data_IF_481673504828
#
_entry.id   IF_481673504828
#
_cell.length_a   1.000
_cell.length_b   1.000
_cell.length_c   1.000
_cell.angle_alpha   90.00
_cell.angle_beta   90.00
_cell.angle_gamma   90.00
#
_symmetry.space_group_name_H-M   'P 1'
#
loop_
_entity.id
_entity.type
_entity.pdbx_description
1 polymer ?
#
# COMPACT_ATOMS: atom_id res chain seq x y z
N UNK A 1 13.27 -19.58 2.03
CA UNK A 1 14.43 -19.42 1.29
C UNK A 1 15.21 -18.23 0.98
N UNK A 2 16.37 -18.11 1.99
CA UNK A 2 16.81 -17.13 2.15
C UNK A 2 16.70 -15.96 0.43
N UNK A 3 16.89 -14.43 0.81
CA UNK A 3 16.54 -13.82 -0.49
C UNK A 3 18.10 -14.02 -1.59
N UNK A 4 17.71 -14.51 -2.50
CA UNK A 4 18.77 -14.40 -3.49
C UNK A 4 19.60 -13.02 -3.45
N UNK A 5 20.95 -12.56 -3.09
CA UNK A 5 21.67 -11.26 -2.97
C UNK A 5 21.57 -10.85 -4.85
N UNK A 6 20.73 -10.09 -5.31
CA UNK A 6 21.06 -9.69 -6.89
C UNK A 6 22.27 -8.87 -6.38
N UNK A 7 23.16 -8.96 -7.68
CA UNK A 7 24.26 -8.40 -8.03
C UNK A 7 24.24 -7.31 -8.57
N UNK A 8 25.29 -6.69 -8.37
CA UNK A 8 25.60 -5.56 -9.70
C UNK A 8 26.12 -6.16 -10.63
N UNK A 9 26.44 -6.94 -11.00
CA UNK A 9 26.75 -7.63 -12.53
C UNK A 9 25.03 -7.53 -13.31
N UNK A 10 24.16 -8.64 -12.32
CA UNK A 10 22.66 -8.71 -12.82
C UNK A 10 22.33 -7.52 -13.29
N UNK A 11 22.12 -6.46 -13.04
CA UNK A 11 21.16 -5.22 -12.80
C UNK A 11 21.89 -4.28 -13.88
N UNK A 12 23.42 -4.42 -14.44
CA UNK A 12 24.42 -3.66 -15.24
C UNK A 12 23.35 -2.96 -16.28
N UNK A 13 23.19 -4.59 -17.33
CA UNK A 13 22.26 -4.17 -18.39
C UNK A 13 21.04 -3.44 -17.90
N UNK A 14 20.05 -3.48 -17.26
CA UNK A 14 18.93 -2.81 -17.10
C UNK A 14 19.37 -1.25 -16.88
N UNK A 15 20.59 -1.15 -15.93
CA UNK A 15 20.60 0.33 -15.45
C UNK A 15 21.64 1.20 -16.89
N UNK A 16 21.86 0.51 -17.59
CA UNK A 16 22.45 0.78 -19.09
C UNK A 16 21.57 1.03 -19.86
N UNK A 17 20.41 0.05 -20.35
CA UNK A 17 19.23 0.31 -21.12
C UNK A 17 18.69 2.02 -20.62
N UNK A 18 18.53 1.92 -18.73
CA UNK A 18 17.25 3.06 -18.65
C UNK A 18 18.29 4.16 -18.12
N UNK A 19 19.35 4.37 -18.21
CA UNK A 19 20.60 5.45 -17.90
C UNK A 19 21.11 5.92 -18.92
N UNK A 20 21.15 5.06 -20.22
CA UNK A 20 22.02 5.36 -21.06
C UNK A 20 23.46 4.57 -21.09
N UNK A 21 24.14 3.80 -22.18
CA UNK A 21 25.08 3.24 -22.65
C UNK A 21 26.56 3.97 -22.17
N UNK A 22 26.59 5.28 -21.67
CA UNK A 22 27.92 5.92 -21.47
C UNK A 22 28.17 5.97 -20.20
N UNK A 23 27.30 5.12 -19.33
CA UNK A 23 27.18 5.25 -17.54
C UNK A 23 27.81 3.74 -17.32
N UNK A 24 28.38 3.49 -16.40
CA UNK A 24 28.40 2.00 -15.74
C UNK A 24 27.39 2.18 -14.42
N UNK A 25 27.22 1.20 -13.89
CA UNK A 25 26.79 0.95 -12.93
C UNK A 25 27.82 0.52 -11.63
N UNK A 26 28.16 1.34 -10.89
CA UNK A 26 28.74 1.31 -9.39
C UNK A 26 28.11 0.60 -8.56
N UNK A 27 27.57 0.70 -8.04
CA UNK A 27 26.71 0.13 -6.79
C UNK A 27 25.30 0.19 -6.90
N UNK A 28 25.20 -0.66 -6.22
CA UNK A 28 23.60 -1.50 -5.80
C UNK A 28 23.00 -1.58 -4.25
N UNK A 29 22.03 -0.96 -3.88
CA UNK A 29 21.62 -1.01 -2.32
C UNK A 29 20.28 -1.83 -2.42
N UNK A 30 20.04 -2.72 -1.41
CA UNK A 30 18.54 -2.94 -1.57
C UNK A 30 18.15 -2.17 -0.84
N UNK A 31 16.65 -1.50 -0.89
CA UNK A 31 15.64 -0.83 0.46
C UNK A 31 15.04 -1.55 1.25
N UNK A 32 14.84 -1.07 2.08
CA UNK A 32 13.95 -2.15 3.53
C UNK A 32 12.63 -1.86 3.18
N UNK A 33 11.49 -2.89 3.65
CA UNK A 33 10.59 -1.78 3.77
C UNK A 33 9.48 -3.11 2.58
N UNK A 34 10.06 -3.40 1.60
CA UNK A 34 9.02 -4.29 0.56
C UNK A 34 8.87 -5.77 1.24
N UNK A 35 7.31 -6.00 0.69
CA UNK A 35 6.94 -7.29 1.31
C UNK A 35 6.44 -8.23 -0.24
N UNK A 36 6.39 -7.50 -1.06
CA UNK A 36 6.33 -8.05 -2.40
C UNK A 36 7.03 -7.76 -3.89
N UNK A 37 8.07 -6.83 -3.72
CA UNK A 37 9.01 -7.08 -4.66
C UNK A 37 10.25 -6.56 -4.22
N UNK A 38 11.70 -6.67 -4.80
CA UNK A 38 12.67 -5.92 -4.52
C UNK A 38 12.63 -4.79 -4.99
N UNK A 39 13.07 -3.71 -3.84
CA UNK A 39 13.82 -2.38 -4.45
C UNK A 39 14.85 -2.36 -4.07
N UNK A 40 15.67 -1.63 -5.51
CA UNK A 40 17.18 -1.20 -5.08
C UNK A 40 17.62 0.05 -5.68
N UNK A 41 18.65 0.20 -4.55
CA UNK A 41 18.78 2.13 -5.49
C UNK A 41 19.73 1.37 -6.20
N UNK A 42 20.18 1.80 -7.56
CA UNK A 42 21.37 1.81 -8.52
C UNK A 42 22.03 2.85 -8.18
N UNK A 43 23.58 3.12 -8.58
CA UNK A 43 24.54 4.09 -8.08
C UNK A 43 25.48 4.25 -9.45
N UNK A 44 25.17 4.82 -10.69
CA UNK A 44 26.04 5.05 -11.58
C UNK A 44 27.40 5.67 -11.08
N UNK A 45 28.27 5.30 -12.03
CA UNK A 45 29.43 6.41 -12.06
C UNK A 45 29.98 7.79 -11.82
N UNK A 46 28.69 8.27 -12.47
CA UNK A 46 28.78 9.99 -12.24
C UNK A 46 27.62 10.02 -11.04
N UNK A 47 27.59 9.19 -10.22
CA UNK A 47 26.63 9.55 -8.40
C UNK A 47 25.20 9.53 -9.57
N UNK A 48 24.74 9.37 -10.43
CA UNK A 48 22.82 9.36 -11.12
C UNK A 48 22.62 8.30 -10.02
N UNK A 49 21.54 8.79 -9.55
CA UNK A 49 21.11 7.33 -9.06
C UNK A 49 19.32 7.10 -9.82
N UNK A 50 19.26 5.48 -9.66
CA UNK A 50 17.83 5.31 -10.08
C UNK A 50 16.87 4.33 -8.96
N UNK A 51 16.14 3.86 -9.04
CA UNK A 51 15.42 2.55 -8.55
C UNK A 51 15.48 1.57 -8.87
N UNK A 52 15.35 0.46 -9.11
CA UNK A 52 14.65 -0.98 -10.13
C UNK A 52 13.79 -1.16 -8.76
N UNK A 53 12.93 -1.85 -9.51
CA UNK A 53 11.68 -3.02 -9.44
C UNK A 53 12.02 -4.24 -9.35
N UNK A 54 12.09 -5.31 -8.78
CA UNK A 54 11.82 -6.82 -9.17
C UNK A 54 10.96 -7.45 -8.64
N UNK A 55 10.18 -7.62 -9.68
CA UNK A 55 9.14 -8.84 -9.10
C UNK A 55 9.55 -10.43 -9.48
N UNK A 56 10.32 -10.59 -8.84
CA UNK A 56 11.00 -11.77 -8.32
C UNK A 56 10.35 -12.60 -7.05
N UNK A 57 9.92 -13.87 -7.35
CA UNK A 57 9.24 -14.77 -6.49
C UNK A 57 10.11 -15.00 -5.24
N UNK A 58 11.50 -14.67 -4.70
CA UNK A 58 12.08 -14.38 -3.95
C UNK A 58 12.33 -13.36 -3.11
N UNK A 59 11.47 -12.57 -3.76
CA UNK A 59 11.54 -11.14 -3.03
C UNK A 59 10.24 -11.04 -2.74
N UNK A 60 9.01 -11.93 -2.61
CA UNK A 60 7.78 -11.80 -2.20
C UNK A 60 7.34 -13.26 -0.97
N UNK A 61 7.08 -12.26 0.15
CA UNK A 61 7.30 -12.90 1.47
C UNK A 61 5.94 -13.25 1.42
N UNK A 62 4.60 -12.66 0.69
CA UNK A 62 3.39 -13.45 0.37
C UNK A 62 3.37 -14.84 0.29
N UNK A 63 2.37 -15.74 1.19
CA UNK A 63 2.84 -17.32 0.56
C UNK A 63 2.14 -17.26 -1.06
N UNK A 64 2.71 -17.62 -1.64
CA UNK A 64 2.42 -18.36 -3.26
C UNK A 64 0.52 -19.11 -3.24
N UNK A 65 0.30 -19.63 -1.98
CA UNK A 65 -0.82 -20.69 -1.99
C UNK A 65 -2.06 -19.40 -2.49
N UNK A 66 -1.97 -17.74 -2.08
CA UNK A 66 -3.16 -16.99 -2.38
C UNK A 66 -2.76 -15.98 -3.61
N UNK A 67 -1.63 -16.53 -4.19
CA UNK A 67 -1.50 -15.68 -5.50
C UNK A 67 -2.50 -16.75 -7.01
N UNK A 68 -3.41 -16.15 -6.81
CA UNK A 68 -4.52 -17.02 -7.93
C UNK A 68 -4.48 -15.75 -9.02
N UNK A 69 -3.66 -14.35 -9.22
CA UNK A 69 -3.93 -13.70 -10.53
C UNK A 69 -4.91 -12.82 -10.81
N UNK A 70 -5.97 -13.49 -9.84
CA UNK A 70 -7.56 -13.00 -10.34
C UNK A 70 -7.40 -11.47 -9.85
N UNK A 71 -7.70 -10.41 -11.30
CA UNK A 71 -7.43 -9.02 -10.91
C UNK A 71 -9.09 -8.78 -10.84
N UNK A 72 -10.20 -9.33 -10.95
CA UNK A 72 -11.21 -9.43 -10.84
C UNK A 72 -11.79 -9.41 -9.32
N UNK A 73 -11.01 -10.25 -8.31
CA UNK A 73 -10.78 -9.68 -7.07
C UNK A 73 -9.98 -8.26 -6.94
N UNK A 74 -10.51 -7.28 -5.93
CA UNK A 74 -9.74 -5.71 -5.77
C UNK A 74 -8.99 -6.25 -4.84
N UNK A 75 -9.16 -7.09 -3.40
CA UNK A 75 -8.51 -7.51 -2.41
C UNK A 75 -7.80 -8.92 -3.14
N UNK A 76 -7.56 -9.66 -4.09
CA UNK A 76 -7.06 -10.12 -4.69
C UNK A 76 -5.45 -10.13 -3.87
N UNK A 77 -4.24 -11.05 -3.35
CA UNK A 77 -3.42 -10.68 -3.38
C UNK A 77 -2.30 -10.39 -4.90
N UNK A 78 -2.33 -9.10 -5.41
CA UNK A 78 -1.82 -9.11 -7.00
C UNK A 78 -0.60 -8.36 -6.62
N UNK A 79 0.64 -8.22 -7.54
CA UNK A 79 1.06 -7.31 -7.87
C UNK A 79 1.88 -7.46 -9.09
N UNK A 80 2.72 -7.00 -9.43
CA UNK A 80 3.59 -7.12 -10.63
C UNK A 80 3.71 -5.75 -11.58
N UNK A 81 4.33 -5.83 -12.58
CA UNK A 81 4.76 -4.75 -13.63
C UNK A 81 3.97 -4.12 -14.42
N UNK A 82 2.33 -4.99 -15.07
CA UNK A 82 1.73 -4.59 -15.45
C UNK A 82 0.57 -3.70 -14.18
N UNK A 83 0.36 -4.30 -13.25
CA UNK A 83 -0.52 -3.00 -12.23
C UNK A 83 0.10 -1.93 -12.01
N UNK A 84 1.89 -2.48 -12.20
CA UNK A 84 2.74 -0.78 -11.61
C UNK A 84 2.40 -0.11 -13.03
N UNK A 85 2.60 -0.37 -13.94
CA UNK A 85 2.51 0.56 -15.17
C UNK A 85 1.15 0.98 -15.48
N UNK A 86 -0.23 0.42 -15.48
CA UNK A 86 -1.64 0.97 -15.18
C UNK A 86 -1.72 1.99 -14.26
N UNK A 87 -1.43 1.63 -12.85
CA UNK A 87 -1.31 2.54 -11.59
C UNK A 87 -0.86 4.20 -12.61
N UNK A 88 0.70 4.24 -12.78
CA UNK A 88 1.66 4.80 -12.83
C UNK A 88 0.93 5.63 -13.96
N UNK A 89 0.34 4.92 -15.43
CA UNK A 89 0.08 5.70 -16.48
C UNK A 89 -1.31 6.65 -16.11
N UNK A 90 -2.13 5.74 -15.22
CA UNK A 90 -3.43 6.51 -14.71
C UNK A 90 -2.96 7.76 -13.29
N UNK A 91 -2.37 7.50 -12.88
CA UNK A 91 -2.10 8.67 -11.74
C UNK A 91 -1.50 10.02 -12.81
N UNK A 92 -0.47 9.29 -13.91
CA UNK A 92 0.12 10.17 -14.86
C UNK A 92 -1.03 10.77 -15.20
N UNK A 93 -1.89 10.06 -16.17
CA UNK A 93 -3.24 11.16 -16.59
C UNK A 93 -3.88 11.75 -15.55
N UNK A 94 -3.67 11.62 -14.60
CA UNK A 94 -4.40 12.84 -13.78
C UNK A 94 -3.61 13.91 -13.33
N UNK A 95 -2.20 14.36 -13.63
CA UNK A 95 -0.86 14.96 -13.52
C UNK A 95 -0.99 15.09 -12.21
N UNK A 96 -0.82 13.72 -11.34
CA UNK A 96 0.08 13.46 -10.16
C UNK A 96 1.30 12.80 -10.36
N UNK A 97 2.29 13.40 -9.51
CA UNK A 97 3.33 12.75 -9.60
C UNK A 97 4.00 11.58 -9.52
N UNK A 98 4.53 10.61 -10.30
CA UNK A 98 5.14 9.42 -9.64
C UNK A 98 6.11 9.75 -10.23
N UNK A 99 6.78 8.40 -9.50
CA UNK A 99 8.28 8.77 -10.74
C UNK A 99 8.44 8.09 -11.37
N UNK A 100 9.44 9.12 -12.41
CA UNK A 100 9.21 8.89 -14.14
C UNK A 100 10.37 7.32 -14.35
N UNK A 101 9.31 6.84 -15.77
CA UNK A 101 9.51 5.49 -15.93
C UNK A 101 10.79 5.44 -16.59
N UNK A 102 11.82 4.92 -16.76
CA UNK A 102 12.95 4.94 -17.51
C UNK A 102 13.25 3.63 -18.25
N UNK A 103 12.91 2.51 -17.36
CA UNK A 103 12.83 1.25 -18.51
C UNK A 103 11.36 0.04 -17.67
N UNK A 104 10.70 -0.19 -18.85
CA UNK A 104 10.18 -1.25 -18.37
C UNK A 104 10.65 -2.77 -19.51
N UNK A 105 10.74 -3.93 -18.50
CA UNK A 105 11.13 -5.38 -19.08
C UNK A 105 10.43 -6.02 -19.07
N UNK A 106 9.66 -6.83 -19.40
CA UNK A 106 8.28 -7.71 -19.55
C UNK A 106 8.55 -8.96 -20.15
N UNK A 107 9.61 -8.89 -21.19
CA UNK A 107 10.69 -9.94 -21.71
C UNK A 107 11.79 -10.63 -21.29
N UNK A 108 12.47 -9.94 -20.09
CA UNK A 108 13.09 -10.31 -19.45
C UNK A 108 14.55 -10.17 -19.91
N UNK A 109 14.59 -9.32 -20.68
CA UNK A 109 15.91 -9.33 -21.57
C UNK A 109 16.85 -8.76 -20.89
N UNK A 110 16.94 -8.00 -20.00
CA UNK A 110 17.92 -7.52 -18.83
C UNK A 110 18.21 -7.91 -17.87
N UNK A 111 16.99 -8.63 -16.77
CA UNK A 111 16.97 -9.58 -15.70
C UNK A 111 15.80 -10.79 -16.10
N UNK A 112 16.09 -12.01 -15.25
CA UNK A 112 15.31 -12.61 -15.19
C UNK A 112 13.64 -12.95 -14.70
N UNK A 113 13.44 -11.40 -14.33
CA UNK A 113 12.41 -11.67 -13.78
C UNK A 113 11.89 -10.57 -14.47
N UNK A 114 10.64 -10.14 -14.12
CA UNK A 114 9.53 -8.48 -14.60
C UNK A 114 10.69 -7.58 -13.58
N UNK A 115 10.30 -6.54 -14.24
CA UNK A 115 11.49 -5.34 -13.69
C UNK A 115 10.89 -4.12 -14.36
N UNK A 116 11.42 -3.08 -13.65
CA UNK A 116 11.29 -1.76 -14.05
C UNK A 116 12.17 -0.99 -13.52
N UNK A 117 12.49 0.15 -14.06
CA UNK A 117 13.48 1.21 -13.26
C UNK A 117 13.51 2.39 -13.39
N UNK A 118 12.76 2.96 -12.64
CA UNK A 118 12.46 4.47 -12.46
C UNK A 118 13.23 5.44 -11.71
N UNK A 119 12.96 6.62 -11.74
CA UNK A 119 13.35 8.12 -10.75
C UNK A 119 13.91 7.84 -9.21
N UNK A 120 15.29 7.91 -8.73
CA UNK A 120 15.00 7.82 -7.51
C UNK A 120 14.74 9.33 -6.50
N UNK A 121 14.23 9.17 -6.10
CA UNK A 121 13.93 10.47 -4.97
C UNK A 121 15.16 10.54 -3.56
N UNK A 122 16.32 10.58 -3.95
CA UNK A 122 17.21 10.38 -2.36
C UNK A 122 16.78 10.85 -1.23
N UNK A 123 15.63 11.57 -1.13
CA UNK A 123 15.52 12.37 0.19
C UNK A 123 14.57 11.33 1.37
N UNK A 124 13.47 11.87 1.84
CA UNK A 124 13.12 11.52 3.49
C UNK A 124 11.22 11.51 2.73
N UNK A 125 10.73 10.58 3.01
CA UNK A 125 9.25 10.54 2.78
C UNK A 125 8.98 11.74 3.80
N UNK A 126 7.56 11.99 3.58
CA UNK A 126 6.63 13.14 3.98
C UNK A 126 6.08 12.78 5.37
N UNK A 127 6.64 11.26 5.65
CA UNK A 127 5.97 10.74 7.11
C UNK A 127 7.74 11.72 7.98
N UNK A 128 8.59 11.21 7.29
CA UNK A 128 9.67 11.95 8.41
C UNK A 128 9.82 13.17 8.31
N UNK A 129 9.93 13.55 7.17
CA UNK A 129 9.89 15.21 6.75
C UNK A 129 8.96 16.45 7.89
N UNK A 130 7.03 15.35 8.21
CA UNK A 130 6.36 15.80 9.05
C UNK A 130 7.02 15.72 9.91
N UNK A 131 7.35 15.23 10.63
CA UNK A 131 7.78 14.36 12.12
C UNK A 131 9.40 15.52 12.38
N UNK A 132 9.84 15.69 11.37
CA UNK A 132 11.29 16.25 11.62
C UNK A 132 10.69 17.79 11.78
N UNK A 133 10.16 18.56 10.74
CA UNK A 133 10.12 19.77 10.70
C UNK A 133 8.15 20.52 10.08
N UNK A 134 7.45 20.01 10.79
CA UNK A 134 5.86 20.15 10.85
C UNK A 134 5.66 21.42 9.95
N UNK A 135 6.48 22.45 9.96
CA UNK A 135 5.54 23.33 9.38
C UNK A 135 6.30 23.58 7.97
N UNK A 136 7.38 23.61 7.54
CA UNK A 136 8.17 23.41 5.98
C UNK A 136 7.48 22.30 5.22
N UNK A 137 6.98 21.19 5.94
CA UNK A 137 5.91 20.21 5.33
C UNK A 137 4.56 20.69 5.12
N UNK A 138 3.57 21.81 5.25
CA UNK A 138 2.59 22.03 5.27
C UNK A 138 2.33 22.60 3.47
N UNK A 139 3.30 23.08 3.04
CA UNK A 139 3.11 23.15 1.50
C UNK A 139 2.97 21.71 1.17
N UNK A 140 3.88 20.84 1.27
CA UNK A 140 3.71 19.46 0.83
C UNK A 140 2.16 18.71 0.85
N UNK A 141 2.15 18.75 2.51
CA UNK A 141 0.84 18.35 2.81
C UNK A 141 -0.41 18.97 2.25
N UNK A 142 -0.57 20.04 1.65
CA UNK A 142 -1.13 21.16 0.97
C UNK A 142 -1.68 20.22 -0.26
N UNK A 143 -0.58 20.39 -1.10
CA UNK A 143 -0.22 19.72 -2.69
C UNK A 143 -0.94 18.15 -2.24
N UNK A 144 -0.64 17.43 -1.45
CA UNK A 144 -0.35 16.25 -1.50
C UNK A 144 -2.65 16.14 -0.95
N UNK A 145 -3.03 16.95 -0.21
CA UNK A 145 -4.28 17.20 -0.48
C UNK A 145 -5.59 17.46 -1.46
N UNK A 146 -4.55 18.15 -2.13
CA UNK A 146 -5.02 18.74 -3.74
C UNK A 146 -5.00 17.52 -4.89
N UNK A 147 -3.87 16.87 -4.84
CA UNK A 147 -2.86 15.20 -5.34
C UNK A 147 -5.00 14.44 -4.92
N UNK A 148 -4.98 14.02 -3.49
CA UNK A 148 -6.29 13.62 -3.73
C UNK A 148 -7.59 13.78 -4.02
N UNK A 149 -7.51 15.31 -4.11
CA UNK A 149 -8.85 15.62 -4.76
C UNK A 149 -9.14 15.65 -5.58
N UNK A 150 -7.81 15.69 -6.61
CA UNK A 150 -7.75 15.00 -7.95
C UNK A 150 -8.20 13.72 -8.41
N UNK A 151 -7.53 13.02 -7.46
CA UNK A 151 -8.04 11.35 -7.84
C UNK A 151 -9.30 10.97 -7.15
N UNK A 152 -10.07 11.29 -6.05
CA UNK A 152 -11.13 11.84 -5.69
C UNK A 152 -12.33 12.07 -6.76
N UNK A 153 -12.04 13.22 -7.48
CA UNK A 153 -13.01 13.90 -8.38
C UNK A 153 -13.14 12.90 -9.71
N UNK A 154 -12.12 12.01 -9.75
CA UNK A 154 -11.87 11.12 -10.91
C UNK A 154 -12.47 9.71 -10.97
N UNK A 155 -13.89 9.72 -11.66
CA UNK A 155 -14.87 8.78 -11.25
C UNK A 155 -15.28 7.74 -12.19
N UNK A 156 -15.83 6.80 -12.20
CA UNK A 156 -15.73 5.76 -13.08
C UNK A 156 -17.24 4.88 -11.93
N UNK A 157 -18.43 4.36 -13.53
CA UNK A 157 -19.23 3.70 -12.99
C UNK A 157 -18.94 2.10 -12.52
N UNK A 158 -17.83 1.55 -12.97
CA UNK A 158 -17.15 0.08 -12.13
C UNK A 158 -16.46 0.89 -11.02
N UNK A 159 -16.60 -0.61 -10.49
CA UNK A 159 -14.98 -0.63 -9.13
C UNK A 159 -13.99 -1.74 -9.52
N UNK A 160 -13.26 -1.60 -9.35
CA UNK A 160 -11.63 -3.08 -9.29
C UNK A 160 -10.41 -2.28 -9.36
N UNK A 161 -9.28 -2.58 -9.30
CA UNK A 161 -7.92 -2.10 -10.22
C UNK A 161 -8.55 -1.43 -11.13
N UNK A 162 -7.49 -0.30 -11.39
CA UNK A 162 -7.45 0.28 -12.90
C UNK A 162 -6.91 -0.54 -13.93
N UNK A 163 -6.06 -1.39 -13.56
CA UNK A 163 -5.88 -2.65 -14.49
C UNK A 163 -6.32 -2.88 -14.73
N UNK A 164 -7.72 -3.28 -14.63
CA UNK A 164 -8.82 -4.03 -15.09
C UNK A 164 -9.89 -3.17 -15.34
N UNK A 165 -10.34 -2.00 -15.27
CA UNK A 165 -11.17 -1.70 -15.26
C UNK A 165 -10.61 -0.24 -16.72
N UNK A 166 -10.01 0.12 -16.61
CA UNK A 166 -9.04 1.24 -17.86
C UNK A 166 -8.97 0.02 -19.18
N UNK A 167 -9.14 -1.07 -18.30
CA UNK A 167 -8.78 -2.12 -20.39
C UNK A 167 -10.42 -2.15 -20.05
N UNK A 168 -11.17 -2.37 -20.04
CA UNK A 168 -13.15 -2.90 -19.85
C UNK A 168 -13.23 -4.05 -18.96
N UNK A 169 -12.56 -4.78 -18.33
CA UNK A 169 -12.84 -5.75 -17.36
C UNK A 169 -13.53 -5.00 -16.77
N UNK A 170 -14.24 -6.28 -16.01
CA UNK A 170 -15.18 -5.96 -14.84
C UNK A 170 -14.97 -6.84 -13.10
N UNK A 171 -15.06 -5.98 -12.08
CA UNK A 171 -14.63 -6.50 -11.02
C UNK A 171 -15.94 -7.71 -10.48
N UNK A 172 -15.52 -8.52 -9.85
CA UNK A 172 -15.86 -9.98 -9.33
C UNK A 172 -17.40 -8.61 -8.09
N UNK A 173 -18.20 -9.74 -7.87
CA UNK A 173 -19.19 -9.28 -6.84
C UNK A 173 -20.64 -8.19 -7.04
N UNK A 174 -21.32 -7.49 -6.39
CA UNK A 174 -22.19 -6.88 -6.66
C UNK A 174 -22.09 -5.35 -6.08
N UNK A 175 -21.07 -5.20 -5.66
CA UNK A 175 -20.77 -3.41 -4.65
C UNK A 175 -19.38 -3.67 -4.35
N UNK A 176 -18.80 -2.27 -3.93
CA UNK A 176 -17.91 -2.25 -2.93
C UNK A 176 -18.35 -2.87 -1.51
N UNK A 177 -18.66 -2.40 -0.94
CA UNK A 177 -19.06 -3.13 -0.01
C UNK A 177 -19.26 -4.29 0.31
N UNK A 178 -20.13 -5.04 -0.54
CA UNK A 178 -20.32 -6.81 -1.03
C UNK A 178 -18.78 -7.21 -1.07
N UNK A 179 -17.89 -6.77 -1.83
CA UNK A 179 -16.59 -7.22 -2.21
C UNK A 179 -15.50 -7.07 -0.99
N UNK A 180 -15.66 -5.82 -0.26
CA UNK A 180 -15.52 -5.15 0.84
C UNK A 180 -15.72 -6.25 2.20
N UNK A 181 -17.11 -6.57 2.28
CA UNK A 181 -17.66 -7.72 3.26
C UNK A 181 -16.65 -9.49 2.83
N UNK A 182 -16.70 -9.50 1.90
CA UNK A 182 -16.19 -10.64 1.30
C UNK A 182 -14.49 -10.75 2.04
N UNK A 183 -14.05 -9.79 1.71
CA UNK A 183 -12.83 -9.62 2.17
C UNK A 183 -13.17 -9.56 3.75
N UNK A 184 -13.29 -9.30 3.93
CA UNK A 184 -13.10 -9.05 5.63
C UNK A 184 -13.49 -10.63 6.06
N UNK A 185 -14.51 -11.32 6.06
CA UNK A 185 -14.80 -12.36 5.93
C UNK A 185 -13.78 -13.22 5.79
N UNK A 186 -12.77 -13.71 5.06
CA UNK A 186 -11.46 -14.24 4.49
C UNK A 186 -10.39 -13.82 5.50
N UNK A 187 -10.27 -12.54 5.48
CA UNK A 187 -9.60 -11.83 7.15
C UNK A 187 -9.96 -12.39 8.12
N UNK A 188 -11.67 -12.49 8.44
CA UNK A 188 -11.06 -12.99 9.89
C UNK A 188 -11.31 -14.82 9.59
N UNK A 189 -11.77 -15.69 8.67
CA UNK A 189 -11.16 -16.99 8.57
C UNK A 189 -9.64 -17.41 9.25
N UNK A 190 -8.58 -16.66 8.51
CA UNK A 190 -7.63 -16.48 8.62
C UNK A 190 -7.35 -16.09 10.18
N UNK A 191 -7.66 -15.02 10.56
CA UNK A 191 -7.18 -14.93 11.90
C UNK A 191 -7.98 -16.06 13.04
N UNK A 192 -8.99 -16.20 12.47
CA UNK A 192 -9.74 -17.65 13.83
C UNK A 192 -8.54 -18.87 13.60
N UNK A 193 -7.75 -19.29 12.47
CA UNK A 193 -6.93 -20.03 12.14
C UNK A 193 -5.92 -19.93 13.01
N UNK A 194 -5.09 -18.60 13.58
CA UNK A 194 -3.71 -18.23 14.12
C UNK A 194 -4.14 -17.57 15.07
N UNK A 195 -4.95 -17.12 15.77
CA UNK A 195 -5.27 -16.64 16.71
C UNK A 195 -6.77 -17.07 17.69
N UNK A 196 -6.30 -17.93 18.97
CA UNK A 196 -7.34 -18.15 20.04
C UNK A 196 -8.37 -17.07 20.38
N UNK A 197 -7.96 -16.14 20.53
CA UNK A 197 -8.59 -14.58 20.86
C UNK A 197 -9.97 -14.48 19.86
N UNK A 198 -8.91 -14.40 18.26
CA UNK A 198 -10.17 -14.17 17.28
C UNK A 198 -10.88 -15.76 17.05
N UNK A 199 -10.94 -16.68 17.70
CA UNK A 199 -11.43 -17.61 17.16
C UNK A 199 -12.59 -17.57 18.63
N UNK A 200 -12.03 -17.61 19.61
CA UNK A 200 -13.13 -17.03 20.18
C UNK A 200 -14.15 -15.95 20.56
N UNK A 201 -13.64 -15.12 19.34
CA UNK A 201 -14.81 -13.94 19.22
C UNK A 201 -15.55 -14.15 17.48
N UNK A 202 -15.13 -15.04 16.96
CA UNK A 202 -15.58 -15.21 15.87
C UNK A 202 -16.83 -15.02 15.25
N UNK A 203 -18.07 -15.34 15.88
CA UNK A 203 -19.31 -15.52 15.05
C UNK A 203 -19.87 -13.59 16.08
N UNK A 204 -19.16 -13.26 17.16
CA UNK A 204 -19.44 -11.65 17.17
C UNK A 204 -18.55 -10.71 16.21
N UNK A 205 -17.64 -11.16 15.68
CA UNK A 205 -16.82 -10.49 14.16
C UNK A 205 -17.61 -10.44 12.78
N UNK A 206 -18.05 -12.31 13.06
CA UNK A 206 -19.02 -11.93 11.33
C UNK A 206 -20.30 -11.47 11.94
N UNK A 207 -21.07 -11.35 12.87
CA UNK A 207 -22.35 -10.78 12.52
C UNK A 207 -22.54 -9.04 12.22
N UNK A 208 -20.81 -8.15 13.78
CA UNK A 208 -20.44 -7.33 13.56
C UNK A 208 -20.47 -6.38 11.86
N UNK A 209 -19.58 -7.47 10.92
CA UNK A 209 -19.37 -6.77 9.88
C UNK A 209 -20.38 -7.20 8.53
N UNK A 210 -21.10 -8.45 8.89
CA UNK A 210 -22.84 -8.44 8.45
C UNK A 210 -23.66 -7.14 8.88
N UNK A 211 -23.56 -7.05 10.10
CA UNK A 211 -23.96 -5.37 10.47
C UNK A 211 -23.76 -4.12 9.97
N UNK A 212 -22.55 -4.06 9.72
CA UNK A 212 -21.96 -2.95 9.24
C UNK A 212 -22.43 -2.82 7.85
N UNK A 213 -21.91 -4.02 7.02
CA UNK A 213 -22.28 -3.74 5.60
C UNK A 213 -23.71 -3.45 4.94
N UNK A 214 -24.34 -4.41 6.03
CA UNK A 214 -25.91 -4.27 5.90
C UNK A 214 -26.57 -2.26 6.23
N UNK A 215 -26.11 -2.40 6.68
CA UNK A 215 -26.47 -0.78 7.39
C UNK A 215 -25.69 0.28 5.63
N UNK A 216 -25.14 0.13 4.77
CA UNK A 216 -24.09 0.65 3.74
C UNK A 216 -25.29 0.77 2.42
N UNK A 217 -25.04 2.04 2.06
CA UNK A 217 -26.31 1.96 0.89
C UNK A 217 -25.45 2.02 -0.11
N UNK A 218 -25.80 0.95 -1.64
CA UNK A 218 -24.76 1.05 -2.62
C UNK A 218 -24.74 2.74 -3.35
N UNK A 219 -23.67 2.35 -4.24
CA UNK A 219 -22.97 3.42 -4.89
C UNK A 219 -23.27 3.12 -6.50
N UNK A 220 -23.18 3.80 -7.24
CA UNK A 220 -22.89 4.36 -8.93
C UNK A 220 -22.24 4.53 -9.73
N UNK A 221 -20.95 5.45 -8.55
CA UNK A 221 -19.83 5.97 -8.84
C UNK A 221 -18.45 6.03 -8.04
N UNK A 222 -17.46 5.31 -8.29
CA UNK A 222 -16.58 5.05 -7.88
C UNK A 222 -15.07 6.21 -8.13
N UNK A 223 -14.32 6.10 -7.06
CA UNK A 223 -13.27 7.40 -6.90
C UNK A 223 -11.98 6.33 -6.92
N UNK A 224 -10.85 7.55 -7.89
CA UNK A 224 -9.77 6.59 -7.76
C UNK A 224 -9.25 6.70 -6.08
N UNK A 225 -8.55 5.62 -5.47
CA UNK A 225 -7.94 5.68 -4.88
C UNK A 225 -6.70 4.82 -4.89
N UNK A 226 -6.03 5.54 -3.98
CA UNK A 226 -4.07 4.46 -3.40
C UNK A 226 -4.55 2.95 -2.99
N UNK A 227 -5.63 2.98 -2.74
CA UNK A 227 -5.90 1.46 -2.02
C UNK A 227 -4.97 1.29 -0.43
N UNK A 228 -3.58 1.57 -0.28
CA UNK A 228 -2.84 1.56 0.85
C UNK A 228 -1.98 2.60 1.25
N UNK A 229 -2.45 4.24 1.46
CA UNK A 229 -1.99 5.05 1.51
C UNK A 229 -1.53 5.61 2.49
N UNK A 230 -0.27 5.97 3.15
CA UNK A 230 0.60 6.08 4.27
C UNK A 230 1.24 7.56 3.23
N UNK A 231 1.39 8.63 4.81
CA UNK A 231 2.90 9.49 4.18
C UNK A 231 4.03 8.79 3.95
N UNK A 232 4.49 7.59 4.50
CA UNK A 232 5.68 6.67 4.31
C UNK A 232 5.68 6.28 2.02
N UNK A 233 4.50 6.72 2.21
CA UNK A 233 4.28 5.84 0.32
C UNK A 233 4.01 7.51 -0.28
N UNK A 234 4.63 8.58 0.29
CA UNK A 234 4.86 9.82 -0.31
C UNK A 234 6.45 10.08 -0.19
N UNK A 235 6.96 10.32 -1.33
CA UNK A 235 8.22 11.27 -1.38
C UNK A 235 7.85 12.37 -1.65
N UNK A 236 9.33 12.96 -1.30
CA UNK A 236 8.99 14.96 -1.05
C UNK A 236 10.62 14.87 -2.37
N UNK A 237 9.95 15.42 -3.35
CA UNK A 237 10.68 16.38 -4.57
C UNK A 237 11.41 17.31 -4.18
N UNK A 238 12.49 18.21 -4.62
CA UNK A 238 13.57 18.66 -4.72
C UNK A 238 12.61 20.27 -4.33
N UNK A 239 11.50 20.09 -4.87
CA UNK A 239 10.58 21.53 -5.21
C UNK A 239 9.33 21.22 -4.04
N UNK A 240 9.69 20.39 -3.30
CA UNK A 240 8.23 20.24 -2.17
C UNK A 240 7.37 19.25 -2.96
N UNK A 241 7.28 18.99 -3.76
CA UNK A 241 5.87 18.07 -4.10
C UNK A 241 5.87 16.66 -3.39
N UNK A 242 4.46 16.35 -3.33
CA UNK A 242 4.71 14.58 -3.46
C UNK A 242 4.88 13.74 -4.27
N UNK A 243 5.17 12.83 -3.99
CA UNK A 243 5.50 11.81 -5.41
C UNK A 243 4.90 10.35 -4.94
N UNK A 244 4.43 9.72 -5.14
CA UNK A 244 3.19 8.74 -4.89
C UNK A 244 3.96 7.75 -5.40
N UNK A 245 4.43 6.82 -4.30
CA UNK A 245 4.95 4.93 -4.93
C UNK A 245 4.06 4.30 -3.95
N UNK A 246 4.03 2.99 -4.26
CA UNK A 246 3.49 1.68 -3.62
C UNK A 246 1.81 1.66 -4.31
N UNK A 247 2.03 2.12 -5.74
CA UNK A 247 1.16 2.35 -6.31
C UNK A 247 0.12 1.05 -6.74
N UNK A 248 0.34 -0.32 -6.95
CA UNK A 248 0.03 -1.31 -7.38
C UNK A 248 -1.63 -1.56 -7.12
N UNK A 249 -1.76 -1.40 -5.86
CA UNK A 249 -2.90 -1.27 -5.63
C UNK A 249 -3.98 -0.53 -5.91
N UNK A 250 -3.68 0.72 -7.02
CA UNK A 250 -4.61 1.82 -7.86
C UNK A 250 -5.65 1.39 -7.92
N UNK A 251 -7.14 1.92 -7.20
CA UNK A 251 -8.52 0.95 -7.89
C UNK A 251 -9.30 2.16 -7.72
N UNK A 252 -10.36 2.04 -8.79
CA UNK A 252 -11.62 2.92 -8.83
C UNK A 252 -12.44 1.94 -7.30
N UNK A 253 -12.63 2.64 -6.31
CA UNK A 253 -13.35 2.48 -5.41
C UNK A 253 -14.03 3.73 -4.41
N UNK A 254 -14.62 3.10 -3.22
CA UNK A 254 -15.15 3.96 -1.94
C UNK A 254 -14.01 4.70 -1.65
N UNK A 255 -14.29 6.19 -1.49
CA UNK A 255 -13.37 7.16 -1.15
C UNK A 255 -12.77 6.93 0.44
N UNK A 256 -13.75 6.19 1.14
CA UNK A 256 -14.11 5.99 2.11
C UNK A 256 -13.14 5.04 2.85
N UNK A 257 -12.38 4.35 1.79
CA UNK A 257 -11.23 3.15 1.77
C UNK A 257 -10.06 3.72 2.07
N UNK A 258 -9.70 4.78 1.45
CA UNK A 258 -8.88 6.08 1.42
C UNK A 258 -8.56 6.61 2.38
N UNK A 259 -9.91 6.87 3.14
CA UNK A 259 -9.76 7.44 4.34
C UNK A 259 -9.61 6.71 5.69
N UNK A 260 -9.95 5.57 5.78
CA UNK A 260 -9.74 4.23 6.54
C UNK A 260 -8.35 4.36 6.66
N UNK A 261 -7.45 3.71 5.81
CA UNK A 261 -5.90 3.74 5.52
C UNK A 261 -4.97 5.39 6.02
N UNK A 262 -5.73 6.36 6.08
CA UNK A 262 -5.67 7.44 6.41
C UNK A 262 -5.26 7.97 7.65
N UNK A 263 -6.46 7.50 8.67
CA UNK A 263 -6.86 7.31 9.88
C UNK A 263 -6.02 6.99 10.51
N UNK A 264 -5.99 5.36 10.11
CA UNK A 264 -5.73 4.61 11.07
C UNK A 264 -3.71 5.03 10.89
N UNK A 265 -3.19 4.80 9.98
CA UNK A 265 -1.80 5.07 9.90
C UNK A 265 -1.03 6.93 10.29
N UNK A 266 -2.11 7.93 10.41
CA UNK A 266 -1.79 9.20 10.24
C UNK A 266 -2.47 9.28 11.83
N UNK A 267 -3.04 9.39 11.90
CA UNK A 267 -4.20 9.31 13.48
C UNK A 267 -4.05 10.98 13.57
N UNK A 268 -3.09 11.31 14.18
CA UNK A 268 -2.61 12.96 14.87
C UNK A 268 -2.37 13.99 13.55
N UNK A 269 -2.30 13.61 12.02
CA UNK A 269 -2.13 14.60 11.19
C UNK A 269 -3.06 14.04 10.34
N UNK A 270 -4.02 13.55 10.31
CA UNK A 270 -5.26 12.90 9.72
C UNK A 270 -6.31 14.54 8.74
N UNK A 271 -5.93 15.43 9.99
CA UNK A 271 -6.70 16.67 10.30
C UNK A 271 -6.34 17.55 8.48
N UNK A 272 -5.32 17.22 8.28
CA UNK A 272 -4.56 17.88 7.23
C UNK A 272 -4.99 17.20 5.86
N UNK A 273 -5.42 16.07 5.43
CA UNK A 273 -6.14 15.38 4.66
C UNK A 273 -7.61 14.98 4.63
N UNK A 274 -8.13 15.46 5.48
CA UNK A 274 -9.82 15.27 6.46
C UNK A 274 -10.73 15.80 5.05
N UNK A 275 -11.14 14.92 4.84
CA UNK A 275 -12.49 15.95 3.73
C UNK A 275 -14.47 15.56 4.57
N UNK A 276 -15.16 16.68 3.88
CA UNK A 276 -16.51 16.55 4.58
C UNK A 276 -17.06 15.74 3.74
N UNK A 277 -18.31 15.12 4.21
CA UNK A 277 -19.07 14.31 3.34
C UNK A 277 -19.06 12.69 3.16
N UNK A 278 -18.05 12.25 3.82
CA UNK A 278 -17.99 11.00 4.14
C UNK A 278 -19.29 10.24 4.88
N UNK A 279 -19.41 9.15 4.33
CA UNK A 279 -20.69 8.17 5.01
C UNK A 279 -19.61 7.54 5.88
N UNK A 280 -19.95 7.58 7.24
CA UNK A 280 -20.16 6.86 8.75
C UNK A 280 -20.45 5.33 8.43
N UNK A 281 -21.44 5.57 7.49
CA UNK A 281 -21.71 3.28 7.51
C UNK A 281 -20.09 2.75 7.15
N UNK A 282 -19.96 3.52 5.74
CA UNK A 282 -18.96 3.04 4.84
C UNK A 282 -17.40 3.28 5.56
N UNK A 283 -16.99 4.23 6.53
CA UNK A 283 -16.40 4.07 7.64
C UNK A 283 -15.71 2.95 8.53
N UNK A 284 -17.27 3.00 8.97
CA UNK A 284 -17.00 1.90 10.08
C UNK A 284 -16.98 0.83 9.40
N UNK A 285 -17.25 0.21 8.49
CA UNK A 285 -17.27 -0.98 7.98
C UNK A 285 -15.75 -1.11 7.28
N UNK A 286 -15.12 -0.31 6.74
CA UNK A 286 -13.86 -0.25 6.34
C UNK A 286 -12.66 -0.50 7.18
N UNK A 287 -12.82 0.54 8.03
CA UNK A 287 -12.25 0.39 9.51
C UNK A 287 -12.24 -1.09 10.07
N UNK A 288 -13.59 -1.66 10.19
CA UNK A 288 -13.60 -2.97 11.35
C UNK A 288 -13.23 -4.16 10.08
N UNK A 289 -13.44 -3.73 8.95
CA UNK A 289 -12.22 -4.80 7.96
C UNK A 289 -10.72 -4.84 8.02
N UNK A 290 -10.36 -3.12 7.71
CA UNK A 290 -9.20 -2.95 8.29
C UNK A 290 -8.28 -3.45 9.40
N UNK A 291 -9.37 -3.78 10.90
CA UNK A 291 -8.42 -3.97 11.43
C UNK A 291 -8.27 -5.79 11.41
N UNK A 292 -9.08 -6.41 10.97
CA UNK A 292 -9.34 -7.90 10.57
C UNK A 292 -7.76 -7.92 9.15
N UNK A 293 -8.32 -7.30 8.52
CA UNK A 293 -6.71 -7.83 7.50
C UNK A 293 -5.40 -7.19 8.03
N UNK A 294 -5.18 -6.52 8.64
CA UNK A 294 -3.97 -6.04 9.56
C UNK A 294 -3.85 -6.39 10.59
N UNK A 295 -4.91 -7.73 11.19
CA UNK A 295 -4.53 -8.73 12.07
C UNK A 295 -3.75 -10.40 11.22
N UNK A 296 -4.74 -10.56 10.39
CA UNK A 296 -4.61 -11.66 9.24
C UNK A 296 -3.83 -11.95 8.37
N UNK A 297 -2.84 -10.66 7.79
CA UNK A 297 -1.97 -10.33 7.13
C UNK A 297 -0.72 -10.76 7.18
N UNK A 298 -0.14 -9.94 8.86
CA UNK A 298 1.01 -9.88 9.57
C UNK A 298 1.25 -11.16 10.00
N UNK A 299 -0.30 -11.99 10.89
CA UNK A 299 0.13 -13.13 10.68
C UNK A 299 0.67 -14.25 9.84
N UNK A 300 -0.47 -13.71 8.57
CA UNK A 300 0.57 -14.92 7.19
C UNK A 300 1.58 -15.11 7.10
N UNK A 301 2.19 -13.46 6.98
CA UNK A 301 3.81 -12.89 6.59
C UNK A 301 4.56 -13.90 7.67
N UNK A 302 4.17 -13.96 9.04
CA UNK A 302 4.79 -14.95 9.99
C UNK A 302 5.08 -16.21 9.32
N UNK A 303 4.73 -16.80 8.84
CA UNK A 303 4.48 -18.42 8.42
C UNK A 303 5.48 -18.32 7.04
N UNK A 304 5.98 -16.99 6.59
CA UNK A 304 7.45 -16.41 6.04
C UNK A 304 8.39 -16.85 6.70
N UNK A 305 9.94 -16.67 5.90
CA UNK A 305 11.06 -16.07 6.20
C UNK A 305 11.22 -14.42 6.21
N UNK A 306 9.79 -14.38 6.79
CA UNK A 306 10.54 -12.47 6.93
C UNK A 306 11.12 -12.22 8.04
N UNK A 307 12.26 -10.75 7.47
CA UNK A 307 12.93 -10.88 8.73
C UNK A 307 12.70 -10.35 10.02
N UNK A 308 11.44 -8.92 9.69
CA UNK A 308 11.32 -8.67 10.87
C UNK A 308 9.93 -8.82 11.58
N UNK A 309 9.76 -10.00 12.24
CA UNK A 309 9.34 -10.81 12.95
C UNK A 309 8.29 -9.97 13.93
N UNK A 310 9.00 -9.19 15.03
CA UNK A 310 8.35 -8.73 15.78
C UNK A 310 7.91 -7.53 15.69
N UNK A 311 7.82 -6.94 14.56
CA UNK A 311 7.33 -5.64 14.16
C UNK A 311 5.93 -6.08 13.25
N UNK A 312 5.85 -7.42 12.63
CA UNK A 312 4.57 -8.29 12.65
C UNK A 312 3.74 -8.60 13.16
N UNK A 313 4.43 -9.09 14.37
CA UNK A 313 3.49 -9.55 15.56
C UNK A 313 2.78 -8.07 16.38
N UNK A 314 3.48 -7.49 16.86
CA UNK A 314 2.59 -5.69 16.90
C UNK A 314 1.93 -5.45 16.59
N UNK A 315 2.19 -5.67 14.95
CA UNK A 315 0.66 -5.28 14.26
C UNK A 315 -0.49 -5.78 14.19
N UNK A 316 -0.43 -6.99 14.36
CA UNK A 316 -1.27 -8.51 14.58
C UNK A 316 -2.30 -7.67 15.91
N UNK A 317 -1.34 -7.97 16.65
CA UNK A 317 -1.11 -7.55 18.17
C UNK A 317 -2.32 -6.34 17.98
N UNK A 318 -1.76 -5.13 17.79
CA UNK A 318 -2.40 -4.29 18.21
C UNK A 318 -3.53 -4.06 17.41
N UNK A 319 -4.22 -4.47 15.83
CA UNK A 319 -5.10 -4.14 15.58
C UNK A 319 -6.26 -5.51 15.64
N UNK A 320 -6.04 -6.76 16.81
CA UNK A 320 -6.59 -7.49 16.61
C UNK A 320 -7.24 -6.99 18.37
N UNK A 321 -6.42 -6.51 19.01
CA UNK A 321 -7.16 -5.49 19.96
C UNK A 321 -7.94 -4.65 19.74
N UNK A 322 -8.00 -4.03 18.67
CA UNK A 322 -9.10 -2.69 18.52
C UNK A 322 -10.20 -3.01 17.91
N UNK A 323 -9.72 -4.70 17.40
CA UNK A 323 -10.92 -5.60 16.83
C UNK A 323 -11.88 -6.05 18.32
N UNK A 324 -11.49 -6.42 19.20
CA UNK A 324 -11.95 -7.26 20.11
C UNK A 324 -11.95 -5.76 20.88
N UNK A 325 -11.95 -4.67 21.03
CA UNK A 325 -12.71 -3.53 21.61
C UNK A 325 -14.26 -3.12 21.05
N UNK A 326 -14.05 -3.37 19.64
CA UNK A 326 -14.94 -2.85 19.23
C UNK A 326 -16.56 -3.75 19.43
N UNK A 327 -16.28 -4.43 19.98
CA UNK A 327 -17.51 -5.92 20.32
C UNK A 327 -17.67 -4.77 22.01
N UNK A 328 -17.02 -4.26 22.58
CA UNK A 328 -17.25 -4.15 24.07
C UNK A 328 -18.60 -2.73 24.19
N UNK A 329 -18.66 -1.91 23.12
CA UNK A 329 -19.46 -0.80 23.28
C UNK A 329 -18.43 0.69 24.00
N UNK A 330 -17.09 0.29 23.80
CA UNK A 330 -16.13 1.62 24.61
C UNK A 330 -15.88 2.38 23.33
N UNK A 331 -16.85 3.39 23.57
CA UNK A 331 -17.05 4.63 22.39
C UNK A 331 -15.73 5.75 21.82
N UNK A 332 -15.66 5.68 20.92
CA UNK A 332 -14.60 6.41 20.02
C UNK A 332 -13.72 7.18 20.93
N UNK A 333 -13.86 7.63 22.12
CA UNK A 333 -13.12 8.91 22.80
C UNK A 333 -12.23 8.52 23.94
N UNK A 334 -12.14 6.65 23.82
CA UNK A 334 -10.96 6.41 24.58
C UNK A 334 -10.20 5.92 23.48
N UNK A 335 -10.23 5.33 22.28
CA UNK A 335 -9.88 4.94 20.93
C UNK A 335 -8.84 5.38 20.50
N UNK A 336 -9.02 6.98 20.60
CA UNK A 336 -7.73 8.04 20.23
C UNK A 336 -6.49 7.76 20.76
N UNK A 337 -6.38 7.22 22.16
CA UNK A 337 -5.40 7.71 22.86
C UNK A 337 -4.14 7.10 22.32
N UNK A 338 -3.87 6.12 21.45
CA UNK A 338 -2.83 4.62 21.77
C UNK A 338 -2.38 4.53 20.42
N UNK A 339 -2.24 5.62 19.27
CA UNK A 339 -2.02 5.14 17.58
C UNK A 339 -0.44 7.00 18.15
N UNK A 340 0.17 6.70 18.78
CA UNK A 340 1.43 7.37 18.94
C UNK A 340 2.43 6.39 17.57
N UNK A 341 3.66 7.27 17.55
CA UNK A 341 4.33 6.66 16.08
C UNK A 341 5.17 5.25 16.88
N UNK A 342 4.63 4.38 17.67
CA UNK A 342 4.96 3.49 17.85
C UNK A 342 4.29 2.27 17.34
N UNK A 343 3.01 2.50 16.69
CA UNK A 343 2.23 1.40 16.40
C UNK A 343 2.11 1.18 14.49
N UNK A 344 3.30 2.28 14.09
CA UNK A 344 3.35 1.91 12.82
C UNK A 344 4.77 2.47 12.59
N UNK A 345 5.78 1.59 13.42
CA UNK A 345 7.53 2.10 12.40
C UNK A 345 7.92 1.49 11.22
N UNK A 346 7.69 2.50 10.65
CA UNK A 346 7.96 3.22 9.31
C UNK A 346 9.53 3.30 9.41
N UNK A 347 10.08 2.88 8.89
CA UNK A 347 11.63 2.14 7.99
C UNK A 347 12.30 3.30 9.29
N UNK A 348 12.63 2.69 10.33
CA UNK A 348 14.30 2.63 10.95
C UNK A 348 14.86 2.49 10.50
N UNK A 349 15.23 3.57 9.27
CA UNK A 349 16.90 3.62 9.03
C UNK A 349 17.80 2.90 9.97
N UNK A 350 18.45 2.05 10.57
CA UNK A 350 19.65 2.02 10.79
C UNK A 350 20.50 2.49 10.18
N UNK A 351 21.07 3.80 10.93
CA UNK A 351 22.31 4.62 10.50
C UNK A 351 23.37 3.54 10.78
N UNK A 352 23.67 2.59 10.24
CA UNK A 352 24.94 2.27 10.37
C UNK A 352 26.14 2.68 10.94
N UNK A 353 26.25 3.53 12.38
CA UNK A 353 27.70 3.80 12.36
C UNK A 353 29.08 3.64 11.74
#
# INVERSE_FOLDING_TARGET
MAPRTVTRDQLAGAARAALGGGRRLEGIERLTGGTSKGVYRLTMDDATTAIAYLWEESENYWPATRWDGNLADPFSPAGGLDLFEAAHSRLDALGLRVPALYLVDHDRNHYPADLAVVEDFPGEDLMDFLARDPRAAQPTMARLFESLAAMRSHRAPAYGRVALIDSGGTSQGTSCEAVALDFGLRCLAEAVARDQRAASARDQFEYRLRSLAAAVRPRAEYSVVHGELGLDHVLVDRDGWPVLIDIEDLMYFDVEWEHVFLRLRHHSDYHYLSVDGLDENRLALYMFIQHLSLTAGPLRILDSDFPDREFMREIAEFHLNQALAWNTGITDSARTACCTRQCWPGSAKQTSG
#
